data_IF_370210952110
#
_entry.id   IF_370210952110
#
_cell.length_a   1.000
_cell.length_b   1.000
_cell.length_c   1.000
_cell.angle_alpha   90.00
_cell.angle_beta   90.00
_cell.angle_gamma   90.00
#
_symmetry.space_group_name_H-M   'P 1'
#
loop_
_entity.id
_entity.type
_entity.pdbx_description
1 polymer ?
#
# COMPACT_ATOMS: atom_id res chain seq x y z
N UNK A 1 29.62 28.53 -21.17
CA UNK A 1 28.45 28.87 -21.25
C UNK A 1 27.83 27.15 -21.19
N UNK A 2 27.84 26.61 -19.40
CA UNK A 2 26.69 25.84 -19.54
C UNK A 2 26.43 26.39 -18.14
N UNK A 3 25.31 27.40 -18.20
CA UNK A 3 24.97 27.81 -16.73
C UNK A 3 23.30 27.94 -17.01
N UNK A 4 22.84 26.70 -16.41
CA UNK A 4 21.35 26.87 -16.54
C UNK A 4 20.43 25.15 -17.09
N UNK A 5 20.67 24.58 -17.29
CA UNK A 5 19.92 23.21 -18.26
C UNK A 5 19.81 21.99 -16.95
N UNK A 6 21.05 22.30 -15.59
CA UNK A 6 21.05 20.90 -14.91
C UNK A 6 19.70 21.05 -13.92
N UNK A 7 19.56 22.11 -13.18
CA UNK A 7 18.87 22.45 -12.37
C UNK A 7 17.26 22.92 -12.45
N UNK A 8 16.77 23.15 -14.24
CA UNK A 8 15.56 22.87 -14.26
C UNK A 8 14.82 21.60 -14.75
N UNK A 9 15.44 20.34 -15.18
CA UNK A 9 15.13 19.40 -15.10
C UNK A 9 15.56 18.19 -13.73
N UNK A 10 15.97 18.71 -12.87
CA UNK A 10 15.96 17.87 -11.27
C UNK A 10 14.31 19.13 -10.55
N UNK A 11 13.95 19.95 -11.00
CA UNK A 11 12.53 20.46 -10.45
C UNK A 11 11.36 20.03 -11.34
N UNK A 12 11.70 19.00 -11.81
CA UNK A 12 10.78 18.27 -13.16
C UNK A 12 10.59 16.63 -12.57
N UNK A 13 11.72 15.66 -11.94
CA UNK A 13 11.87 14.77 -11.26
C UNK A 13 11.30 14.74 -9.97
N UNK A 14 11.67 15.82 -8.73
CA UNK A 14 10.68 16.44 -8.01
C UNK A 14 9.45 16.41 -7.65
N UNK A 15 8.89 17.01 -8.81
CA UNK A 15 7.61 16.93 -8.91
C UNK A 15 6.96 16.19 -8.97
N UNK A 16 7.06 15.00 -10.03
CA UNK A 16 7.00 13.37 -10.25
C UNK A 16 6.78 12.77 -8.93
N UNK A 17 7.86 12.76 -8.54
CA UNK A 17 7.43 12.02 -6.74
C UNK A 17 6.67 12.47 -5.87
N UNK A 18 6.58 13.54 -5.62
CA UNK A 18 5.92 13.90 -4.54
C UNK A 18 4.23 13.79 -5.29
N UNK A 19 3.81 13.83 -6.44
CA UNK A 19 2.31 13.76 -6.76
C UNK A 19 2.26 12.13 -6.85
N UNK A 20 3.28 10.95 -7.06
CA UNK A 20 2.98 9.84 -7.01
C UNK A 20 2.86 9.52 -5.58
N UNK A 21 3.89 9.68 -4.31
CA UNK A 21 3.80 10.19 -3.21
C UNK A 21 2.19 10.46 -2.33
N UNK A 22 1.96 11.56 -2.93
CA UNK A 22 0.65 12.10 -2.54
C UNK A 22 -1.13 11.04 -3.08
N UNK A 23 -0.33 10.81 -4.14
CA UNK A 23 -1.82 10.02 -4.40
C UNK A 23 -1.61 8.42 -4.11
N UNK A 24 -0.55 7.87 -3.39
CA UNK A 24 -0.69 6.50 -2.99
C UNK A 24 -1.35 6.68 -1.50
N UNK A 25 -0.82 8.40 -0.77
CA UNK A 25 -1.41 8.73 0.54
C UNK A 25 -2.80 8.34 0.69
N UNK A 26 -3.26 9.53 -0.48
CA UNK A 26 -4.55 9.26 -0.61
C UNK A 26 -5.43 8.00 -0.73
N UNK A 27 -5.19 7.54 -1.58
CA UNK A 27 -5.66 5.77 -1.78
C UNK A 27 -5.65 5.15 -0.52
N UNK A 28 -4.63 4.95 0.94
CA UNK A 28 -4.32 4.14 1.27
C UNK A 28 -5.11 4.55 2.59
N UNK A 29 -5.31 5.84 2.59
CA UNK A 29 -6.54 6.70 3.66
C UNK A 29 -7.64 5.43 4.22
N UNK A 30 -8.60 5.43 3.28
CA UNK A 30 -9.82 4.90 2.51
C UNK A 30 -10.02 3.35 3.52
N UNK A 31 -8.93 2.62 3.61
CA UNK A 31 -8.54 1.42 4.51
C UNK A 31 -7.76 1.01 5.27
N UNK A 32 -7.29 2.19 6.15
CA UNK A 32 -6.56 1.93 7.37
C UNK A 32 -7.08 1.27 8.72
N UNK A 33 -8.30 1.12 8.25
CA UNK A 33 -9.02 0.96 9.33
C UNK A 33 -9.06 -0.73 9.56
N UNK A 34 -8.79 -0.96 8.54
CA UNK A 34 -9.00 -3.13 8.36
C UNK A 34 -8.12 -3.19 8.32
N UNK A 35 -7.00 -2.85 8.24
CA UNK A 35 -5.56 -3.59 8.79
C UNK A 35 -4.88 -3.36 10.00
N UNK A 36 -3.87 -4.03 10.67
CA UNK A 36 -3.73 -4.55 11.71
C UNK A 36 -2.68 -3.24 12.51
N UNK A 37 -3.55 -2.09 13.34
CA UNK A 37 -2.87 -1.09 13.53
C UNK A 37 -1.68 -0.80 14.11
N UNK A 38 -0.80 -1.81 14.43
CA UNK A 38 0.64 -1.66 15.08
C UNK A 38 1.36 -1.93 13.34
N UNK A 39 0.94 -2.58 12.91
CA UNK A 39 1.85 -2.47 11.66
C UNK A 39 1.94 -1.57 10.47
N UNK A 40 0.72 -1.11 10.33
CA UNK A 40 0.64 -0.16 9.70
C UNK A 40 1.15 1.13 9.78
N UNK A 41 1.27 1.29 11.17
CA UNK A 41 1.91 2.88 12.01
C UNK A 41 3.18 2.57 11.30
N UNK A 42 4.02 1.44 11.58
CA UNK A 42 5.40 1.36 11.40
C UNK A 42 5.87 1.42 9.96
N UNK A 43 5.42 0.97 9.34
CA UNK A 43 5.11 0.86 7.72
C UNK A 43 5.24 2.49 7.08
N UNK A 44 4.07 2.95 7.65
CA UNK A 44 4.15 4.30 6.91
C UNK A 44 5.22 5.75 7.73
N UNK A 45 5.64 5.18 8.71
CA UNK A 45 7.16 5.93 9.44
C UNK A 45 8.45 5.68 8.29
N UNK A 46 8.37 4.62 8.07
CA UNK A 46 9.39 3.94 7.90
C UNK A 46 9.54 4.38 5.96
N UNK A 47 8.54 4.53 5.20
CA UNK A 47 7.89 4.96 4.37
C UNK A 47 8.24 6.61 3.71
N UNK A 48 8.08 7.08 5.35
CA UNK A 48 8.44 8.80 5.04
C UNK A 48 9.91 8.61 5.41
N UNK A 49 10.46 8.09 6.32
CA UNK A 49 11.70 8.45 6.41
C UNK A 49 12.74 7.81 5.54
N UNK A 50 12.51 6.61 4.44
CA UNK A 50 12.95 6.32 3.25
C UNK A 50 13.06 7.78 1.72
N UNK A 51 11.60 8.16 1.96
CA UNK A 51 11.40 9.46 1.51
C UNK A 51 12.52 10.60 1.80
N UNK A 52 12.50 10.93 2.62
CA UNK A 52 13.38 12.04 3.07
C UNK A 52 14.76 11.59 2.91
N UNK A 53 15.39 10.58 3.09
CA UNK A 53 16.50 9.82 3.10
C UNK A 53 16.82 10.08 1.35
N UNK A 54 15.44 9.77 0.45
CA UNK A 54 15.90 9.49 -0.94
C UNK A 54 16.66 10.62 -1.59
N UNK A 55 15.45 12.41 -1.16
CA UNK A 55 15.79 13.54 -1.32
C UNK A 55 17.15 14.00 -0.81
N UNK A 56 17.37 13.50 0.36
CA UNK A 56 19.27 13.94 0.39
C UNK A 56 20.37 13.27 0.28
N UNK A 57 20.06 11.88 -0.23
CA UNK A 57 20.91 11.48 -1.31
C UNK A 57 21.03 11.48 -2.72
N UNK A 58 19.54 12.49 -3.19
CA UNK A 58 19.54 13.29 -4.47
C UNK A 58 20.43 14.44 -4.56
N UNK A 59 20.36 14.75 -3.37
CA UNK A 59 21.00 16.64 -3.12
C UNK A 59 22.51 16.22 -3.29
N UNK A 60 23.61 15.43 -2.25
CA UNK A 60 24.55 15.13 -1.97
C UNK A 60 24.57 14.23 -3.53
N UNK A 61 23.94 13.46 -4.12
CA UNK A 61 24.78 12.67 -5.78
C UNK A 61 25.12 13.87 -6.68
N UNK A 62 23.95 15.00 -7.13
CA UNK A 62 24.10 16.21 -7.78
C UNK A 62 24.84 17.46 -7.19
N UNK A 63 25.43 17.44 -5.96
CA UNK A 63 26.71 18.39 -5.46
C UNK A 63 27.86 17.73 -5.81
N UNK A 64 28.00 16.45 -5.49
CA UNK A 64 29.21 15.43 -5.89
C UNK A 64 29.20 15.45 -7.93
N UNK A 65 28.44 15.37 -8.19
CA UNK A 65 28.72 15.72 -9.96
C UNK A 65 28.69 17.24 -10.11
N UNK A 66 28.53 18.24 -9.66
CA UNK A 66 28.42 19.68 -9.88
C UNK A 66 29.93 20.19 -9.18
N UNK A 67 30.51 19.80 -7.85
CA UNK A 67 31.90 19.87 -7.43
C UNK A 67 32.85 19.47 -7.59
N UNK A 68 32.42 18.57 -8.84
CA UNK A 68 33.73 17.08 -9.10
C UNK A 68 34.83 16.64 -8.02
N UNK A 69 33.60 16.48 -6.51
CA UNK A 69 34.46 16.63 -5.67
C UNK A 69 34.16 14.67 -5.04
N UNK A 70 35.55 14.55 -4.98
CA UNK A 70 35.56 12.43 -4.69
C UNK A 70 35.17 11.95 -3.79
N UNK A 71 34.90 12.45 -2.44
CA UNK A 71 34.36 12.47 -1.79
C UNK A 71 32.77 12.20 -1.94
N UNK A 72 32.31 13.27 -2.02
CA UNK A 72 30.59 13.23 -2.44
C UNK A 72 30.28 11.92 -3.29
N UNK A 73 31.12 11.71 -4.27
CA UNK A 73 30.95 10.73 -5.13
C UNK A 73 30.80 9.12 -4.62
N UNK A 74 31.92 9.24 -3.97
CA UNK A 74 32.32 7.84 -3.23
C UNK A 74 30.89 7.72 -2.21
N UNK A 75 30.96 8.96 -0.96
CA UNK A 75 29.59 9.02 -0.18
C UNK A 75 28.15 8.25 -1.23
N UNK A 76 28.09 8.87 -2.68
CA UNK A 76 26.77 8.69 -2.86
C UNK A 76 26.34 7.54 -3.76
N UNK A 77 28.09 6.55 -4.22
CA UNK A 77 27.85 5.21 -4.96
C UNK A 77 27.68 4.45 -3.36
N UNK A 78 28.17 4.84 -1.97
CA UNK A 78 27.92 3.87 -0.81
C UNK A 78 26.43 3.85 -0.10
N UNK A 79 26.03 4.92 -0.65
CA UNK A 79 24.31 5.46 -0.12
C UNK A 79 23.19 4.46 -0.98
N UNK A 80 23.73 4.33 -2.48
CA UNK A 80 23.06 3.49 -3.73
C UNK A 80 23.43 1.99 -3.28
N UNK A 81 24.65 1.64 -2.87
CA UNK A 81 24.80 0.43 -2.46
C UNK A 81 23.59 0.17 -1.49
N UNK A 82 23.86 0.79 -0.37
CA UNK A 82 22.91 0.47 0.88
C UNK A 82 21.55 0.43 0.30
N UNK A 83 20.97 1.46 -0.22
CA UNK A 83 19.60 1.08 -0.65
C UNK A 83 19.15 0.07 -1.56
N UNK A 84 20.11 -0.23 -2.26
CA UNK A 84 19.92 -1.69 -3.21
C UNK A 84 20.00 -2.66 -2.51
N UNK A 85 21.02 -2.76 -1.20
CA UNK A 85 20.62 -4.09 -0.31
C UNK A 85 19.22 -4.12 0.33
N UNK A 86 19.07 -3.18 0.57
CA UNK A 86 17.80 -2.80 1.53
C UNK A 86 16.73 -3.55 0.86
N UNK A 87 16.37 -2.66 -0.61
CA UNK A 87 15.38 -3.03 -1.59
C UNK A 87 15.30 -4.37 -1.84
N UNK A 88 16.72 -5.87 -2.03
CA UNK A 88 16.60 -6.69 -2.40
C UNK A 88 16.23 -7.54 -1.21
N UNK A 89 16.53 -7.16 0.02
CA UNK A 89 16.07 -7.58 1.18
C UNK A 89 14.71 -7.31 1.87
N UNK A 90 14.12 -6.33 1.21
CA UNK A 90 12.78 -6.11 1.59
C UNK A 90 11.48 -7.35 0.53
N UNK A 91 11.94 -6.76 -0.67
CA UNK A 91 11.64 -8.02 -1.71
C UNK A 91 12.18 -9.24 -1.73
N UNK A 92 13.09 -9.65 -0.83
CA UNK A 92 13.01 -11.42 -0.53
C UNK A 92 12.49 -11.74 0.50
N UNK A 93 12.61 -11.09 1.35
CA UNK A 93 11.55 -10.96 2.62
C UNK A 93 9.70 -10.90 1.93
N UNK A 94 9.52 -9.83 0.91
CA UNK A 94 7.74 -10.12 1.01
C UNK A 94 8.02 -11.09 -0.30
N UNK A 95 8.44 -11.80 -1.23
CA UNK A 95 8.22 -13.73 -1.64
C UNK A 95 8.25 -14.40 -0.61
N UNK A 96 9.01 -14.52 0.31
CA UNK A 96 8.99 -15.55 1.73
C UNK A 96 8.19 -15.64 1.87
N UNK A 97 7.51 -14.22 2.60
CA UNK A 97 6.04 -14.00 3.47
C UNK A 97 4.97 -14.09 2.72
N UNK A 98 4.88 -14.64 1.55
CA UNK A 98 3.87 -13.79 0.57
C UNK A 98 2.07 -14.74 1.14
N UNK A 99 2.57 -15.66 1.52
CA UNK A 99 1.67 -16.70 1.80
C UNK A 99 0.92 -16.41 3.40
N UNK A 100 2.16 -16.14 3.88
CA UNK A 100 1.90 -16.58 5.38
C UNK A 100 0.96 -14.85 5.38
N UNK A 101 1.66 -13.79 4.79
CA UNK A 101 0.68 -12.61 5.06
C UNK A 101 -0.65 -12.64 4.74
N UNK A 102 -0.86 -13.36 3.47
CA UNK A 102 -2.38 -13.68 2.95
C UNK A 102 -3.27 -14.15 3.76
N UNK A 103 -2.69 -15.42 4.44
CA UNK A 103 -3.49 -16.29 5.31
C UNK A 103 -3.86 -15.40 6.38
N UNK A 104 -2.48 -14.45 7.36
CA UNK A 104 -2.70 -13.49 8.41
C UNK A 104 -3.94 -12.47 7.84
N UNK A 105 -3.87 -12.15 6.56
CA UNK A 105 -5.29 -11.22 6.21
C UNK A 105 -6.65 -11.57 6.18
N UNK A 106 -6.63 -12.42 5.62
CA UNK A 106 -7.79 -13.42 5.42
C UNK A 106 -8.31 -13.40 6.78
N UNK A 107 -7.65 -14.22 7.78
CA UNK A 107 -7.75 -14.20 9.11
C UNK A 107 -8.46 -12.80 9.59
N UNK A 108 -7.86 -11.71 10.01
CA UNK A 108 -7.82 -10.49 10.03
C UNK A 108 -9.49 -10.02 9.50
N UNK A 109 -9.15 -10.20 8.15
CA UNK A 109 -10.48 -9.62 7.39
C UNK A 109 -12.19 -10.57 8.24
N UNK A 110 -11.60 -11.18 7.95
CA UNK A 110 -13.02 -12.51 8.94
C UNK A 110 -13.38 -12.42 10.73
N UNK A 111 -12.08 -12.17 11.05
CA UNK A 111 -12.36 -11.51 12.78
C UNK A 111 -13.00 -10.10 12.44
N UNK A 112 -12.25 -9.11 11.28
CA UNK A 112 -13.25 -7.85 11.62
C UNK A 112 -14.70 -7.86 11.10
N UNK A 113 -15.14 -8.50 10.09
CA UNK A 113 -16.63 -8.91 9.81
C UNK A 113 -17.33 -9.94 10.74
N UNK A 114 -17.02 -10.72 11.33
CA UNK A 114 -17.86 -11.74 12.27
C UNK A 114 -17.87 -10.50 14.02
N UNK A 115 -16.56 -9.81 14.15
CA UNK A 115 -16.61 -9.87 15.43
C UNK A 115 -17.30 -8.00 15.94
N UNK A 116 -16.39 -7.23 14.70
CA UNK A 116 -16.31 -6.28 15.06
C UNK A 116 -17.40 -4.92 14.26
N UNK A 117 -18.10 -5.61 13.31
CA UNK A 117 -19.36 -5.21 12.16
C UNK A 117 -20.62 -4.67 13.22
N UNK A 118 -20.64 -3.44 13.04
CA UNK A 118 -22.33 -2.70 14.14
C UNK A 118 -21.30 -2.87 15.29
N UNK A 119 -20.59 -2.78 15.98
CA UNK A 119 -19.34 -2.02 17.47
C UNK A 119 -19.05 -0.75 17.16
N UNK A 120 -17.96 -1.28 15.95
CA UNK A 120 -17.22 -0.36 15.60
C UNK A 120 -17.65 0.73 14.44
N UNK A 121 -17.61 1.64 14.55
CA UNK A 121 -18.14 2.67 13.50
C UNK A 121 -17.50 2.64 11.88
N UNK A 122 -15.73 2.74 12.50
CA UNK A 122 -14.93 2.57 11.60
C UNK A 122 -14.55 1.83 10.69
N UNK A 123 -15.18 0.58 11.22
CA UNK A 123 -14.75 -1.05 10.80
C UNK A 123 -15.69 -1.05 9.80
N UNK A 124 -17.23 -0.48 10.30
CA UNK A 124 -18.30 -1.09 9.62
C UNK A 124 -18.33 -0.29 8.44
N UNK A 125 -18.24 1.26 8.57
CA UNK A 125 -17.78 1.59 7.18
C UNK A 125 -16.63 1.73 6.29
N UNK A 126 -16.17 1.07 7.00
CA UNK A 126 -15.14 0.32 5.93
C UNK A 126 -15.72 -0.89 5.52
N UNK A 127 -15.98 -1.91 6.25
CA UNK A 127 -17.00 -2.85 5.14
C UNK A 127 -17.93 -2.46 4.19
N UNK A 128 -19.01 -1.60 4.31
CA UNK A 128 -20.20 -1.06 3.78
C UNK A 128 -19.35 -0.61 2.31
N UNK A 129 -18.65 -0.18 2.21
CA UNK A 129 -17.59 0.40 1.27
C UNK A 129 -17.21 -0.49 0.60
N UNK A 130 -16.40 -1.76 1.26
CA UNK A 130 -15.92 -2.50 0.57
C UNK A 130 -17.04 -3.78 -0.03
N UNK A 131 -17.43 -3.82 0.67
CA UNK A 131 -19.01 -4.50 0.37
C UNK A 131 -19.76 -3.88 -1.44
N UNK A 132 -19.72 -3.00 -1.57
CA UNK A 132 -20.44 -1.99 -2.48
C UNK A 132 -19.62 -1.78 -3.62
N UNK A 133 -18.00 -1.47 -2.89
CA UNK A 133 -16.83 -1.09 -4.05
C UNK A 133 -16.70 -2.34 -4.78
N UNK A 134 -16.80 -3.79 -4.19
CA UNK A 134 -16.19 -4.93 -5.12
C UNK A 134 -17.22 -5.64 -5.10
N UNK A 135 -18.45 -5.41 -4.92
CA UNK A 135 -19.92 -6.48 -5.20
C UNK A 135 -19.75 -7.33 -4.68
N UNK A 136 -19.81 -7.77 -2.90
CA UNK A 136 -19.26 -8.54 -2.52
C UNK A 136 -20.04 -8.72 -1.26
N UNK A 137 -20.31 -9.97 -0.80
CA UNK A 137 -21.00 -10.26 0.86
C UNK A 137 -20.48 -10.82 1.44
N UNK A 138 -20.34 -10.38 2.86
CA UNK A 138 -19.73 -11.33 3.82
C UNK A 138 -18.08 -11.53 3.75
N UNK A 139 -17.54 -12.49 4.65
CA UNK A 139 -15.59 -12.58 4.51
C UNK A 139 -15.40 -13.32 3.20
N UNK A 140 -15.60 -15.10 3.71
CA UNK A 140 -15.85 -15.46 2.49
C UNK A 140 -17.11 -15.83 1.55
N UNK A 141 -18.16 -15.37 2.17
CA UNK A 141 -19.36 -15.97 1.48
C UNK A 141 -20.70 -14.90 2.74
N UNK A 142 -21.84 -14.87 2.00
CA UNK A 142 -23.04 -14.06 2.65
C UNK A 142 -23.39 -14.33 3.87
N UNK A 143 -23.33 -15.86 3.75
CA UNK A 143 -23.76 -16.58 4.95
C UNK A 143 -22.97 -16.32 6.17
N UNK A 144 -21.94 -15.85 6.14
CA UNK A 144 -20.75 -15.32 7.28
C UNK A 144 -21.66 -14.94 8.28
N UNK A 145 -22.46 -13.98 7.80
CA UNK A 145 -23.12 -13.43 8.60
C UNK A 145 -24.61 -13.37 9.69
N UNK A 146 -24.79 -14.75 9.35
CA UNK A 146 -25.37 -15.70 10.25
C UNK A 146 -24.43 -16.25 11.60
N UNK A 147 -23.18 -16.08 11.68
CA UNK A 147 -22.41 -15.87 12.67
C UNK A 147 -22.07 -14.84 13.42
N UNK A 148 -21.76 -13.74 12.55
CA UNK A 148 -21.48 -12.48 13.01
C UNK A 148 -22.25 -12.25 14.72
N UNK A 149 -21.44 -11.88 15.57
CA UNK A 149 -21.82 -10.93 16.30
C UNK A 149 -23.54 -10.03 15.65
N UNK A 150 -23.29 -9.03 14.94
CA UNK A 150 -24.34 -7.78 14.32
C UNK A 150 -25.81 -8.68 14.68
N UNK A 151 -25.77 -10.01 13.67
CA UNK A 151 -26.78 -10.72 13.53
C UNK A 151 -27.16 -11.71 14.71
N UNK A 152 -25.63 -12.39 15.19
CA UNK A 152 -26.50 -13.33 16.64
C UNK A 152 -26.77 -12.41 17.38
N UNK A 153 -26.46 -11.62 18.05
CA UNK A 153 -26.56 -10.51 18.97
C UNK A 153 -27.68 -9.96 19.69
N UNK A 154 -28.46 -10.95 20.60
CA UNK A 154 -29.67 -10.58 21.06
C UNK A 154 -30.15 -9.65 21.91
N UNK A 155 -29.00 -8.44 21.90
CA UNK A 155 -28.94 -7.33 22.80
C UNK A 155 -29.27 -6.31 21.96
N UNK A 156 -30.73 -5.75 22.59
CA UNK A 156 -31.15 -4.42 22.05
C UNK A 156 -30.24 -3.36 22.12
N UNK A 157 -28.96 -3.29 22.77
CA UNK A 157 -28.50 -1.94 22.86
C UNK A 157 -27.35 -1.87 21.57
N UNK A 158 -27.24 -2.88 20.46
CA UNK A 158 -26.94 -2.79 19.37
C UNK A 158 -26.97 -1.89 18.77
N UNK A 159 -26.43 -0.38 17.94
CA UNK A 159 -27.16 0.94 17.19
C UNK A 159 -27.27 0.62 16.07
N UNK A 160 -27.46 -0.52 15.51
CA UNK A 160 -28.21 -0.94 14.82
C UNK A 160 -29.27 -2.27 14.56
N UNK A 161 -30.32 -2.28 15.11
CA UNK A 161 -31.53 -3.05 14.79
C UNK A 161 -31.65 -4.11 13.32
N UNK A 162 -31.34 -5.24 13.34
CA UNK A 162 -30.98 -6.26 12.14
C UNK A 162 -32.47 -6.23 11.38
N UNK A 163 -33.67 -5.94 12.22
CA UNK A 163 -34.78 -5.92 11.55
C UNK A 163 -35.41 -6.64 10.05
N UNK A 164 -34.79 -8.30 11.58
CA UNK A 164 -35.46 -9.27 9.89
C UNK A 164 -34.61 -9.53 9.04
N UNK A 165 -33.32 -8.84 8.93
CA UNK A 165 -32.29 -8.56 7.40
C UNK A 165 -31.28 -10.05 8.19
N UNK A 166 -31.12 -10.66 6.71
CA UNK A 166 -29.77 -11.54 7.14
C UNK A 166 -28.79 -11.43 6.76
N UNK A 167 -28.54 -10.44 6.07
CA UNK A 167 -27.27 -9.62 5.69
C UNK A 167 -27.58 -8.04 5.66
N UNK A 168 -26.24 -7.04 5.91
CA UNK A 168 -26.49 -5.75 5.58
C UNK A 168 -26.90 -5.17 4.29
N UNK A 169 -27.45 -3.81 4.32
CA UNK A 169 -27.75 -3.32 3.58
C UNK A 169 -26.98 -2.95 2.53
N UNK A 170 -25.83 -2.70 2.91
CA UNK A 170 -24.65 -2.46 2.17
C UNK A 170 -24.23 -3.90 1.25
N UNK A 171 -24.34 -4.81 1.55
CA UNK A 171 -24.83 -6.26 0.85
C UNK A 171 -25.58 -6.26 -0.44
N UNK A 172 -26.44 -5.53 -0.42
CA UNK A 172 -27.10 -5.55 -1.86
C UNK A 172 -26.64 -4.65 -3.05
N UNK A 173 -26.80 -5.59 -4.35
CA UNK A 173 -26.20 -4.94 -5.56
C UNK A 173 -26.38 -3.08 -5.90
N UNK A 174 -28.19 -3.48 -4.91
CA UNK A 174 -28.59 -1.55 -5.65
C UNK A 174 -28.74 -1.47 -3.98
N UNK A 175 -27.90 -0.76 -3.28
CA UNK A 175 -28.16 -0.14 -2.00
C UNK A 175 -29.87 0.76 -1.57
N UNK A 176 -30.51 -0.44 -1.20
CA UNK A 176 -31.91 0.40 -0.88
C UNK A 176 -32.32 -0.28 0.84
N UNK A 177 -33.67 0.80 1.92
CA UNK A 177 -33.84 0.45 2.67
C UNK A 177 -34.19 -1.41 2.67
N UNK A 178 -33.37 -1.84 3.54
CA UNK A 178 -33.87 -2.88 4.00
C UNK A 178 -34.04 -4.39 3.28
N UNK A 179 -33.21 -3.80 1.91
CA UNK A 179 -33.07 -4.63 0.84
C UNK A 179 -32.29 -6.08 1.65
N UNK A 180 -31.53 -6.05 2.74
CA UNK A 180 -30.75 -7.36 2.96
C UNK A 180 -31.89 -8.58 3.62
N UNK A 181 -32.82 -8.46 3.53
CA UNK A 181 -33.79 -9.45 3.96
C UNK A 181 -33.99 -10.58 2.96
N UNK A 182 -33.39 -10.02 1.85
CA UNK A 182 -34.04 -11.80 0.90
C UNK A 182 -32.63 -11.79 0.29
N UNK A 183 -31.88 -12.94 0.58
CA UNK A 183 -30.76 -13.51 -0.06
C UNK A 183 -31.17 -13.71 -1.51
N UNK A 184 -31.57 -13.45 -2.76
CA UNK A 184 -31.49 -13.67 -4.05
C UNK A 184 -30.68 -13.23 -4.91
N UNK A 185 -29.62 -14.06 -5.53
CA UNK A 185 -28.81 -13.35 -6.23
C UNK A 185 -28.51 -12.22 -7.11
N UNK A 186 -30.13 -11.79 -7.67
CA UNK A 186 -30.34 -10.71 -8.27
C UNK A 186 -30.33 -9.73 -7.45
N UNK A 187 -30.15 -9.88 -6.13
CA UNK A 187 -30.44 -9.04 -5.36
C UNK A 187 -29.02 -8.51 -4.64
N UNK A 188 -28.05 -9.63 -4.02
CA UNK A 188 -26.30 -9.81 -3.22
C UNK A 188 -25.96 -10.81 -4.00
N UNK A 189 -24.45 -10.60 -3.66
CA UNK A 189 -23.66 -10.94 -4.33
C UNK A 189 -23.51 -12.37 -3.25
N UNK A 190 -23.09 -13.49 -4.26
CA UNK A 190 -22.47 -14.50 -3.15
C UNK A 190 -21.49 -15.03 -2.43
N UNK A 191 -20.45 -14.29 -3.70
CA UNK A 191 -18.89 -14.20 -3.45
C UNK A 191 -18.27 -13.47 -1.79
N UNK A 192 -17.73 -13.82 -1.05
CA UNK A 192 -17.32 -12.93 -0.40
C UNK A 192 -16.00 -12.30 -0.84
N UNK A 193 -15.76 -10.74 0.45
CA UNK A 193 -15.60 -9.49 -0.12
C UNK A 193 -13.70 -10.21 0.16
N UNK A 194 -13.51 -11.23 0.86
CA UNK A 194 -11.58 -11.71 1.05
C UNK A 194 -11.71 -12.00 -0.29
N UNK A 195 -12.10 -12.60 -0.79
CA UNK A 195 -11.78 -13.14 -2.23
C UNK A 195 -11.28 -11.84 -3.09
N UNK A 196 -12.62 -11.33 -3.54
CA UNK A 196 -12.12 -9.71 -4.55
C UNK A 196 -11.34 -8.98 -4.18
N UNK A 197 -10.97 -8.55 -2.38
CA UNK A 197 -9.86 -7.47 -2.25
C UNK A 197 -8.60 -8.73 -2.15
N UNK A 198 -8.39 -9.92 -1.54
CA UNK A 198 -7.19 -10.10 -2.54
C UNK A 198 -6.94 -10.26 -3.77
N UNK A 199 -7.64 -10.18 -4.79
CA UNK A 199 -7.23 -10.15 -6.37
C UNK A 199 -6.96 -8.86 -6.40
N UNK A 200 -8.08 -7.95 -5.94
CA UNK A 200 -7.41 -6.56 -6.02
C UNK A 200 -6.16 -6.06 -5.56
N UNK A 201 -5.88 -6.66 -4.75
CA UNK A 201 -4.41 -6.38 -3.72
C UNK A 201 -3.21 -7.10 -4.70
N UNK A 202 -3.79 -8.34 -4.56
CA UNK A 202 -2.46 -8.89 -5.57
C UNK A 202 -2.15 -8.15 -6.77
N UNK A 203 -3.27 -7.28 -7.83
CA UNK A 203 -2.92 -6.95 -8.63
C UNK A 203 -2.09 -5.45 -8.61
N UNK A 204 -2.20 -4.90 -7.35
CA UNK A 204 -1.82 -3.42 -6.84
C UNK A 204 -0.04 -3.97 -6.36
N UNK A 205 -0.06 -4.93 -6.13
CA UNK A 205 1.02 -5.37 -5.37
C UNK A 205 2.23 -5.73 -6.85
N UNK A 206 1.50 -6.57 -7.92
CA UNK A 206 2.22 -6.55 -8.94
C UNK A 206 2.77 -5.50 -9.84
N UNK A 207 1.98 -3.98 -9.48
CA UNK A 207 2.49 -3.28 -10.12
C UNK A 207 3.41 -2.59 -9.17
N UNK A 208 3.65 -2.50 -7.90
CA UNK A 208 4.49 -1.89 -7.38
C UNK A 208 5.87 -2.81 -7.45
N UNK A 209 5.63 -4.48 -7.51
CA UNK A 209 6.73 -5.05 -7.91
C UNK A 209 7.86 -4.57 -9.00
N UNK A 210 6.28 -4.65 -10.01
CA UNK A 210 6.95 -3.85 -11.51
C UNK A 210 8.25 -2.85 -11.00
N UNK A 211 7.60 -1.60 -10.78
CA UNK A 211 7.96 -0.33 -10.10
C UNK A 211 9.30 -0.59 -9.71
N UNK A 212 9.62 -1.59 -8.31
CA UNK A 212 10.41 -1.38 -7.48
C UNK A 212 11.91 -2.07 -8.46
N UNK A 213 11.16 -3.43 -9.42
CA UNK A 213 12.11 -3.84 -10.12
C UNK A 213 13.11 -3.27 -10.96
N UNK A 214 12.24 -2.08 -11.63
CA UNK A 214 12.99 -0.85 -12.83
C UNK A 214 13.55 0.09 -11.87
N UNK A 215 13.52 0.82 -10.72
CA UNK A 215 14.50 1.29 -9.58
C UNK A 215 15.56 0.32 -8.97
N UNK A 216 15.35 -0.93 -8.77
CA UNK A 216 16.81 -1.84 -9.06
C UNK A 216 17.78 -1.38 -10.06
N UNK A 217 17.36 -1.75 -11.16
CA UNK A 217 17.93 -1.12 -12.49
C UNK A 217 18.36 -0.45 -12.73
N UNK A 218 17.37 1.09 -12.95
CA UNK A 218 18.27 2.36 -12.64
C UNK A 218 19.21 2.63 -11.34
N UNK A 219 19.10 2.42 -10.65
CA UNK A 219 20.11 2.07 -8.79
C UNK A 219 21.60 1.44 -9.69
N UNK A 220 21.20 0.08 -10.19
CA UNK A 220 22.60 -0.14 -10.73
C UNK A 220 23.48 0.63 -12.07
N UNK A 221 22.27 1.37 -13.04
CA UNK A 221 23.05 1.83 -14.44
C UNK A 221 23.56 3.23 -13.43
N UNK A 222 23.19 3.65 -12.18
CA UNK A 222 23.80 4.60 -11.44
C UNK A 222 24.68 4.88 -10.56
N UNK A 223 24.64 2.98 -10.29
CA UNK A 223 26.23 3.14 -9.64
C UNK A 223 27.59 3.25 -10.46
N UNK A 224 27.44 2.17 -11.69
CA UNK A 224 28.25 2.09 -12.77
C UNK A 224 28.54 3.53 -13.36
N UNK A 225 27.64 4.46 -13.86
CA UNK A 225 27.60 6.08 -13.95
C UNK A 225 28.77 6.82 -12.86
N UNK A 226 28.42 6.52 -11.60
CA UNK A 226 29.30 7.17 -10.61
C UNK A 226 30.38 6.46 -10.30
N UNK A 227 30.86 5.14 -10.39
CA UNK A 227 31.98 4.52 -10.20
C UNK A 227 32.99 5.03 -11.80
N UNK A 228 32.54 5.09 -12.29
CA UNK A 228 32.94 5.51 -13.68
C UNK A 228 33.64 7.41 -13.72
N UNK A 229 32.52 8.28 -13.48
CA UNK A 229 33.47 9.08 -12.62
C UNK A 229 33.89 9.56 -11.98
N UNK A 230 33.71 8.97 -10.91
CA UNK A 230 34.69 8.22 -9.42
C UNK A 230 36.33 8.47 -10.15
N UNK A 231 36.17 7.08 -11.11
CA UNK A 231 37.27 6.72 -11.55
C UNK A 231 38.00 8.00 -12.30
N UNK A 232 37.24 8.38 -13.25
CA UNK A 232 37.65 9.81 -14.21
C UNK A 232 38.18 11.00 -12.92
N UNK A 233 37.17 11.12 -12.26
CA UNK A 233 37.98 12.50 -11.55
C UNK A 233 39.28 12.06 -10.75
N UNK A 234 39.50 10.35 -10.16
CA UNK A 234 40.71 10.25 -9.85
C UNK A 234 42.14 10.43 -10.47
N UNK A 235 41.95 10.49 -11.40
CA UNK A 235 42.97 10.11 -12.66
C UNK A 235 43.23 12.08 -12.91
N UNK A 236 41.92 12.84 -13.09
CA UNK A 236 43.05 14.01 -12.99
C UNK A 236 43.80 14.44 -12.31
N UNK A 237 43.29 14.35 -10.45
CA UNK A 237 44.01 15.06 -9.53
C UNK A 237 45.45 14.30 -9.34
N UNK A 238 45.82 13.40 -10.59
CA UNK A 238 47.19 12.70 -10.69
C UNK A 238 48.54 13.81 -11.38
#
# INVERSE_FOLDING_TARGET
MLNGWPLETIKMSGVLVTVVSIWTLFWKHQYTSLLPTRSYVIGTYALLAAGCLSVLGSLIGLCGICRQFKTLVLLYIYLLLMVFLLEANVGGLAYIYENQVTEDLQQTLNTTFLENYGIDEEKTNAIDRMQQEYTCCGAFRFEDWRYSHWLRSERTDLLRTTNNRLVPDSCCITMSERCGIRDHPSNIPYTGCVYKFLDELRDHLNIVAAVGSGICVVQIFGMVLAIILYIKLRNVDK
#
